data_IF_382753680672
#
_entry.id   IF_382753680672
#
_cell.length_a   1.000
_cell.length_b   1.000
_cell.length_c   1.000
_cell.angle_alpha   90.00
_cell.angle_beta   90.00
_cell.angle_gamma   90.00
#
_symmetry.space_group_name_H-M   'P 1'
#
loop_
_entity.id
_entity.type
_entity.pdbx_description
1 polymer ?
#
# COMPACT_ATOMS: atom_id res chain seq x y z
N UNK A 1 21.11 12.73 -4.30
CA UNK A 1 19.83 11.70 -3.78
C UNK A 1 18.52 12.67 -4.27
N UNK A 2 18.01 12.55 -5.35
CA UNK A 2 17.53 13.40 -6.25
C UNK A 2 15.70 13.20 -4.66
N UNK A 3 15.00 14.14 -4.37
CA UNK A 3 13.82 13.44 -3.29
C UNK A 3 12.59 13.09 -4.59
N UNK A 4 12.97 11.60 -4.47
CA UNK A 4 11.35 11.57 -4.84
C UNK A 4 9.92 12.20 -4.63
N UNK A 5 9.18 12.47 -5.19
CA UNK A 5 7.78 13.35 -4.77
C UNK A 5 7.18 11.91 -3.63
N UNK A 6 7.27 11.83 -2.70
CA UNK A 6 6.57 10.67 -1.60
C UNK A 6 5.13 10.79 -1.92
N UNK A 7 4.04 9.87 -2.20
CA UNK A 7 2.60 9.87 -1.69
C UNK A 7 2.25 9.14 -1.31
N UNK A 8 1.14 9.56 -0.21
CA UNK A 8 0.13 8.61 0.73
C UNK A 8 -0.31 7.80 -0.67
N UNK A 9 0.12 6.64 -0.27
CA UNK A 9 -1.02 5.53 -1.60
C UNK A 9 -2.01 4.60 -0.21
N UNK A 10 -2.82 4.18 -0.93
CA UNK A 10 -4.17 3.02 0.03
C UNK A 10 -4.04 2.01 -1.35
N UNK A 11 -3.30 0.77 -0.62
CA UNK A 11 -3.46 -0.35 -1.64
C UNK A 11 -4.71 -1.07 -0.76
N UNK A 12 -5.36 -1.28 -2.01
CA UNK A 12 -6.53 -2.56 -1.65
C UNK A 12 -5.76 -3.73 -2.32
N UNK A 13 -6.15 -4.57 -1.17
CA UNK A 13 -5.72 -5.94 -1.17
C UNK A 13 -7.02 -6.86 -1.69
N UNK A 14 -6.65 -8.02 -2.98
CA UNK A 14 -8.09 -8.84 -2.82
C UNK A 14 -8.51 -9.51 -2.34
N UNK A 15 -9.85 -9.97 -2.37
CA UNK A 15 -10.45 -10.34 -1.31
C UNK A 15 -9.88 -12.18 -0.85
N UNK A 16 -9.06 -12.86 -1.80
CA UNK A 16 -8.65 -13.38 -1.85
C UNK A 16 -7.55 -13.44 -1.04
N UNK A 17 -6.63 -13.06 -0.79
CA UNK A 17 -5.54 -12.45 -0.16
C UNK A 17 -5.89 -12.22 1.14
N UNK A 18 -6.87 -11.07 1.31
CA UNK A 18 -7.55 -10.80 2.53
C UNK A 18 -8.23 -12.03 3.33
N UNK A 19 -8.53 -13.16 2.69
CA UNK A 19 -9.00 -14.17 3.76
C UNK A 19 -7.73 -14.71 3.80
N UNK A 20 -6.77 -14.88 3.22
CA UNK A 20 -5.49 -15.31 3.82
C UNK A 20 -4.32 -15.01 4.70
N UNK A 21 -4.45 -14.61 5.68
CA UNK A 21 -3.53 -14.14 6.73
C UNK A 21 -2.13 -14.08 6.53
N UNK A 22 -1.67 -15.38 6.05
CA UNK A 22 -0.17 -15.91 5.47
C UNK A 22 0.05 -14.42 3.70
N UNK A 23 -0.69 -14.69 3.19
CA UNK A 23 -0.56 -13.79 1.60
C UNK A 23 -0.48 -12.48 2.29
N UNK A 24 -1.59 -12.23 3.13
CA UNK A 24 -1.28 -10.58 3.70
C UNK A 24 0.14 -10.58 4.38
N UNK A 25 0.58 -11.56 5.27
CA UNK A 25 1.66 -10.97 6.04
C UNK A 25 3.19 -10.44 5.17
N UNK A 26 2.83 -11.66 3.77
CA UNK A 26 3.71 -11.83 2.98
C UNK A 26 3.79 -10.57 1.64
N UNK A 27 2.42 -10.19 1.84
CA UNK A 27 2.53 -9.28 0.53
C UNK A 27 2.93 -7.84 1.56
N UNK A 28 2.89 -7.48 2.77
CA UNK A 28 2.89 -6.46 3.74
C UNK A 28 4.18 -6.48 3.49
N UNK A 29 4.73 -7.57 4.26
CA UNK A 29 6.50 -7.94 4.28
C UNK A 29 7.22 -7.53 3.14
N UNK A 30 6.18 -7.23 1.95
CA UNK A 30 7.43 -7.21 0.58
C UNK A 30 6.97 -5.59 0.68
N UNK A 31 5.76 -4.87 0.57
CA UNK A 31 5.27 -3.72 0.60
C UNK A 31 6.19 -3.09 1.61
N UNK A 32 6.20 -3.12 2.92
CA UNK A 32 7.09 -2.89 3.77
C UNK A 32 8.38 -2.55 3.50
N UNK A 33 9.30 -3.29 2.70
CA UNK A 33 10.49 -3.72 1.69
C UNK A 33 10.96 -2.50 1.35
N UNK A 34 9.89 -2.44 0.20
CA UNK A 34 9.58 -1.60 -0.94
C UNK A 34 9.17 -0.33 -1.08
N UNK A 35 8.45 0.32 0.32
CA UNK A 35 7.67 1.43 0.97
C UNK A 35 9.04 1.87 1.91
N UNK A 36 9.17 3.25 2.37
CA UNK A 36 9.29 3.70 4.01
C UNK A 36 8.32 3.10 4.77
N UNK A 37 9.31 2.82 5.74
CA UNK A 37 7.97 2.15 6.85
C UNK A 37 7.06 3.72 7.49
N UNK A 38 6.35 3.73 6.74
CA UNK A 38 4.94 4.41 7.22
C UNK A 38 4.15 4.05 8.17
N UNK A 39 3.20 5.00 8.94
CA UNK A 39 1.80 3.80 9.59
C UNK A 39 1.00 3.19 8.73
N UNK A 40 1.52 1.90 8.70
CA UNK A 40 0.53 0.67 8.09
C UNK A 40 -0.48 0.55 9.12
N UNK A 41 -1.72 0.88 9.32
CA UNK A 41 -2.69 0.56 10.29
C UNK A 41 -3.22 -1.29 9.79
N UNK A 42 -2.37 -1.72 10.45
CA UNK A 42 -2.26 -3.27 10.68
C UNK A 42 -3.99 -3.57 10.90
N UNK A 43 -4.75 -2.75 11.56
CA UNK A 43 -5.77 -3.51 11.97
C UNK A 43 -6.92 -2.74 10.57
N UNK A 44 -6.78 -1.94 10.08
CA UNK A 44 -7.67 -1.67 8.87
C UNK A 44 -7.40 -2.61 7.61
N UNK A 45 -5.99 -2.99 7.50
CA UNK A 45 -5.64 -3.87 6.63
C UNK A 45 -6.20 -5.46 6.47
N UNK A 46 -6.46 -5.95 8.24
CA UNK A 46 -7.00 -7.43 8.27
C UNK A 46 -8.22 -7.09 8.16
N UNK A 47 -9.03 -5.56 8.29
CA UNK A 47 -10.61 -5.54 8.42
C UNK A 47 -11.28 -5.36 7.12
N UNK A 48 -10.70 -4.72 6.29
CA UNK A 48 -10.75 -3.86 5.38
C UNK A 48 -9.95 -3.98 3.91
N UNK A 49 -8.81 -5.29 3.89
CA UNK A 49 -7.93 -5.07 3.21
C UNK A 49 -7.54 -4.12 2.52
N UNK A 50 -7.06 -2.73 3.50
CA UNK A 50 -6.48 -1.79 3.00
C UNK A 50 -5.63 -0.82 3.60
N UNK A 51 -4.19 -1.21 3.01
CA UNK A 51 -2.61 -0.65 3.80
C UNK A 51 -2.88 0.67 3.04
N UNK A 52 -2.70 1.89 4.19
CA UNK A 52 -2.14 3.03 4.22
C UNK A 52 -0.63 2.69 3.93
N UNK A 53 0.06 3.58 2.86
CA UNK A 53 1.90 3.51 3.68
C UNK A 53 2.13 4.99 2.60
N UNK A 54 2.99 5.66 2.67
CA UNK A 54 3.60 6.64 2.13
C UNK A 54 4.73 5.83 0.94
N UNK A 55 4.90 6.08 -0.33
CA UNK A 55 5.59 5.39 -1.72
C UNK A 55 6.25 6.57 -2.44
N UNK A 56 7.48 6.75 -2.87
CA UNK A 56 7.36 7.41 -3.92
C UNK A 56 6.78 6.81 -5.36
N UNK A 57 6.66 7.57 -6.26
CA UNK A 57 5.76 7.31 -7.35
C UNK A 57 6.38 6.06 -8.23
N UNK A 58 7.95 5.60 -8.23
CA UNK A 58 8.05 4.44 -9.48
C UNK A 58 7.76 3.34 -7.65
N UNK A 59 7.45 2.89 -6.79
CA UNK A 59 7.28 2.18 -5.87
C UNK A 59 5.57 2.14 -6.32
N UNK A 60 4.99 3.41 -6.58
CA UNK A 60 3.69 3.45 -6.07
C UNK A 60 3.32 2.55 -7.93
N UNK A 61 3.84 2.79 -9.04
CA UNK A 61 3.80 1.87 -10.01
C UNK A 61 4.15 0.08 -10.02
N UNK A 62 5.07 0.08 -9.24
CA UNK A 62 5.55 -1.27 -9.20
C UNK A 62 4.43 -2.44 -7.84
N UNK A 63 4.11 -1.18 -7.04
CA UNK A 63 3.04 -1.64 -6.43
C UNK A 63 1.10 -1.88 -6.55
N UNK A 64 1.19 -1.53 -8.04
CA UNK A 64 0.34 -1.84 -8.80
C UNK A 64 0.89 -3.17 -9.41
N UNK A 65 1.74 -4.07 -9.61
CA UNK A 65 2.43 -5.22 -10.66
C UNK A 65 2.14 -6.39 -9.86
N UNK A 66 1.90 -6.02 -7.93
CA UNK A 66 1.73 -7.03 -7.23
C UNK A 66 0.35 -8.51 -7.33
N UNK A 67 1.02 -9.18 -7.49
CA UNK A 67 0.02 -10.08 -7.40
C UNK A 67 -0.86 -9.94 -5.77
N UNK A 68 -1.84 -10.23 -5.72
CA UNK A 68 -2.55 -10.10 -4.68
C UNK A 68 -3.12 -8.80 -3.94
N UNK A 69 -2.60 -7.43 -5.29
CA UNK A 69 -3.31 -6.10 -5.34
C UNK A 69 -4.26 -6.04 -5.84
N UNK A 70 -5.30 -5.32 -5.51
CA UNK A 70 -6.52 -5.38 -6.43
C UNK A 70 -6.73 -3.93 -7.14
N UNK A 71 -6.07 -2.99 -6.27
CA UNK A 71 -6.27 -1.25 -6.37
C UNK A 71 -5.46 -0.68 -5.88
N UNK A 72 -4.71 0.24 -6.50
CA UNK A 72 -3.40 1.60 -5.61
C UNK A 72 -4.20 2.57 -5.69
N UNK A 73 -4.58 3.73 -4.78
CA UNK A 73 -4.90 5.16 -5.03
C UNK A 73 -4.04 5.83 -4.49
N UNK A 74 -3.81 6.94 -5.06
CA UNK A 74 -2.59 8.01 -4.40
C UNK A 74 -3.31 8.91 -4.02
N UNK A 75 -3.49 9.40 -2.69
CA UNK A 75 -4.22 10.19 -2.06
C UNK A 75 -3.02 11.17 -1.66
N UNK A 76 -2.91 12.05 -3.14
CA UNK A 76 -2.69 13.50 -3.07
C UNK A 76 -3.23 14.24 -2.03
N UNK A 77 -2.42 14.84 -1.00
CA UNK A 77 -3.55 15.82 -0.49
C UNK A 77 -4.68 16.41 -1.43
N UNK A 78 -6.07 16.37 -0.51
CA UNK A 78 -6.94 16.92 -1.25
C UNK A 78 -6.85 18.32 -0.82
N UNK A 79 -6.79 19.01 -1.69
CA UNK A 79 -7.13 20.62 -1.94
C UNK A 79 -8.19 21.11 -0.77
N UNK A 80 -7.84 21.32 0.79
CA UNK A 80 -8.94 22.01 1.35
C UNK A 80 -9.79 22.69 0.64
N UNK A 81 -10.94 22.27 0.81
CA UNK A 81 -12.26 23.68 -0.01
C UNK A 81 -12.89 24.45 1.15
#
# INVERSE_FOLDING_TARGET
>A
MEKGDKQKVLITLSPETCEDSQKVDELVGKVMKAVEPGEVDQKKLRRYGILSSVADTDVVETLKGFDGVEGVEVVGEKRAY
#
